data_IF_959069516141
#
_entry.id   IF_959069516141
#
_cell.length_a   1.000
_cell.length_b   1.000
_cell.length_c   1.000
_cell.angle_alpha   90.00
_cell.angle_beta   90.00
_cell.angle_gamma   90.00
#
_symmetry.space_group_name_H-M   'P 1'
#
loop_
_entity.id
_entity.type
_entity.pdbx_description
1 polymer ?
#
# COMPACT_ATOMS: atom_id res chain seq x y z
N UNK A 1 12.76 13.49 21.79
CA UNK A 1 11.93 14.08 20.62
C UNK A 1 10.75 14.51 21.25
N UNK A 2 10.08 13.56 22.08
CA UNK A 2 8.73 14.38 22.78
C UNK A 2 8.15 14.03 24.31
N UNK A 3 9.76 13.78 24.85
CA UNK A 3 9.40 13.70 26.22
C UNK A 3 8.86 13.04 27.04
N UNK A 4 7.55 12.15 26.28
CA UNK A 4 6.06 11.98 27.09
C UNK A 4 5.74 10.33 25.96
N UNK A 5 5.74 9.83 26.34
CA UNK A 5 5.28 8.53 25.90
C UNK A 5 3.85 8.36 25.09
N UNK A 6 4.09 7.66 23.65
CA UNK A 6 2.65 7.84 23.25
C UNK A 6 2.29 9.49 22.73
N UNK A 7 2.73 10.31 22.92
CA UNK A 7 2.31 11.78 22.40
C UNK A 7 1.77 11.61 21.34
N UNK A 8 2.70 11.18 20.44
CA UNK A 8 2.72 11.07 18.80
C UNK A 8 2.18 9.27 18.85
N UNK A 9 1.01 8.89 17.89
CA UNK A 9 1.18 7.56 17.76
C UNK A 9 1.29 7.44 16.22
N UNK A 10 2.23 6.52 15.84
CA UNK A 10 2.19 6.64 13.75
C UNK A 10 1.25 5.92 14.07
N UNK A 11 0.82 6.22 12.36
CA UNK A 11 -0.48 5.52 11.61
C UNK A 11 -0.20 4.11 11.35
N UNK A 12 1.09 3.70 11.42
CA UNK A 12 1.50 2.14 11.23
C UNK A 12 0.63 1.28 12.63
N UNK A 13 1.33 1.94 14.03
CA UNK A 13 1.41 1.60 15.31
C UNK A 13 -0.51 1.85 15.66
N UNK A 14 -0.95 2.88 15.22
CA UNK A 14 -2.81 2.43 15.60
C UNK A 14 -3.60 1.67 14.61
N UNK A 15 -3.12 1.56 13.32
CA UNK A 15 -3.06 0.31 12.54
C UNK A 15 -3.57 -1.16 13.26
N UNK A 16 -2.26 -1.48 13.84
CA UNK A 16 -2.42 -2.29 14.79
C UNK A 16 -3.26 -2.54 16.16
N UNK A 17 -3.26 -1.46 16.78
CA UNK A 17 -4.25 -0.77 17.74
C UNK A 17 -5.97 -1.05 17.03
N UNK A 18 -5.91 -0.77 16.15
CA UNK A 18 -7.21 -0.76 15.45
C UNK A 18 -7.58 -2.29 14.53
N UNK A 19 -6.56 -3.31 14.80
CA UNK A 19 -6.83 -4.36 14.11
C UNK A 19 -6.50 -4.94 12.92
N UNK A 20 -6.18 -3.19 11.65
CA UNK A 20 -6.45 -2.95 10.31
C UNK A 20 -4.81 -4.35 9.78
N UNK A 21 -4.23 -4.61 11.05
CA UNK A 21 -3.06 -5.93 10.24
C UNK A 21 -3.34 -7.36 10.87
N UNK A 22 -4.56 -7.31 11.39
CA UNK A 22 -5.04 -8.74 11.94
C UNK A 22 -4.97 -8.83 13.59
N UNK A 23 -5.04 -10.21 13.81
CA UNK A 23 -4.93 -10.47 15.55
C UNK A 23 -3.85 -10.57 15.78
N UNK A 24 -3.09 -9.67 17.25
CA UNK A 24 -2.03 -9.33 17.67
C UNK A 24 -2.03 -10.84 19.07
N UNK A 25 -0.78 -11.91 19.13
CA UNK A 25 -0.87 -12.93 20.00
C UNK A 25 -1.14 -12.51 21.31
N UNK A 26 -1.48 -11.45 21.76
CA UNK A 26 -1.74 -10.95 23.48
C UNK A 26 -3.23 -9.73 22.69
N UNK A 27 -4.13 -9.60 23.55
CA UNK A 27 -4.57 -8.51 23.68
C UNK A 27 -3.58 -7.16 23.88
N UNK A 28 -3.56 -5.96 23.18
CA UNK A 28 -2.95 -4.62 23.10
C UNK A 28 -3.66 -3.72 24.30
N UNK A 29 -2.93 -2.79 24.29
CA UNK A 29 -3.12 -1.93 25.69
C UNK A 29 -4.71 -1.21 25.53
N UNK A 30 -5.55 -1.43 26.25
CA UNK A 30 -7.03 -0.89 25.95
C UNK A 30 -7.09 0.62 25.88
N UNK A 31 -6.54 1.42 26.68
CA UNK A 31 -6.46 2.95 26.95
C UNK A 31 -5.89 3.56 25.07
N UNK A 32 -5.01 3.10 24.96
CA UNK A 32 -4.23 3.26 23.89
C UNK A 32 -5.15 3.05 22.37
N UNK A 33 -5.45 1.83 22.66
CA UNK A 33 -7.01 1.44 21.30
C UNK A 33 -8.17 1.98 21.61
N UNK A 34 -8.45 2.56 22.71
CA UNK A 34 -9.75 3.41 22.67
C UNK A 34 -9.60 4.86 21.86
N UNK A 35 -7.91 5.38 22.52
CA UNK A 35 -7.73 6.62 21.55
C UNK A 35 -7.64 6.49 20.29
N UNK A 36 -7.00 5.71 19.44
CA UNK A 36 -7.12 5.38 18.35
C UNK A 36 -8.08 5.14 17.47
N UNK A 37 -9.25 4.45 18.30
CA UNK A 37 -10.58 4.12 17.66
C UNK A 37 -11.68 5.71 17.67
N UNK A 38 -11.43 6.43 18.41
CA UNK A 38 -12.33 7.75 18.43
C UNK A 38 -13.84 6.60 18.38
N UNK A 39 -13.85 6.14 19.22
CA UNK A 39 -15.50 6.14 19.63
C UNK A 39 -15.43 4.53 18.53
N UNK A 40 -14.96 3.89 17.89
CA UNK A 40 -15.25 3.03 16.62
C UNK A 40 -15.22 1.65 17.52
N UNK A 41 -15.31 0.98 16.82
CA UNK A 41 -14.90 -0.34 17.16
C UNK A 41 -13.52 -0.97 16.42
N UNK A 42 -12.75 -2.00 16.68
CA UNK A 42 -11.32 -3.03 16.35
C UNK A 42 -12.09 -3.75 15.30
N UNK A 43 -11.47 -3.95 14.22
CA UNK A 43 -11.49 -4.64 12.93
C UNK A 43 -11.16 -6.10 13.89
N UNK A 44 -12.05 -7.11 13.63
CA UNK A 44 -11.81 -8.53 14.57
C UNK A 44 -12.24 -9.49 13.43
N UNK A 45 -12.09 -9.11 12.06
CA UNK A 45 -12.10 -10.65 11.08
C UNK A 45 -10.48 -9.92 10.41
N UNK A 46 -10.73 -11.37 9.26
CA UNK A 46 -9.31 -10.84 8.32
C UNK A 46 -9.37 -9.86 7.71
N UNK A 47 -8.70 -8.72 7.78
CA UNK A 47 -8.69 -7.69 7.07
C UNK A 47 -9.09 -7.13 5.67
N UNK A 48 -8.49 -8.25 4.84
CA UNK A 48 -8.80 -8.53 3.23
C UNK A 48 -10.18 -9.00 3.06
N UNK A 49 -11.11 -9.31 4.19
CA UNK A 49 -12.70 -9.12 4.15
C UNK A 49 -13.18 -8.06 3.77
N UNK A 50 -12.66 -6.92 4.25
CA UNK A 50 -13.04 -5.63 4.30
C UNK A 50 -12.57 -4.63 2.35
N UNK A 51 -11.62 -5.39 1.80
CA UNK A 51 -11.54 -5.09 0.76
C UNK A 51 -12.49 -5.27 -0.55
N UNK A 52 -12.15 -4.48 -1.69
CA UNK A 52 -13.22 -4.95 -2.86
C UNK A 52 -12.10 -5.65 -3.56
N UNK A 53 -12.65 -6.55 -4.79
CA UNK A 53 -11.84 -6.76 -5.82
C UNK A 53 -11.27 -5.43 -6.73
N UNK A 54 -9.95 -5.32 -7.09
CA UNK A 54 -9.53 -4.24 -7.41
C UNK A 54 -8.60 -4.24 -8.82
N UNK A 55 -8.78 -5.59 -9.27
CA UNK A 55 -7.96 -6.30 -10.01
C UNK A 55 -8.21 -5.36 -11.78
N UNK A 56 -9.98 -5.04 -11.79
CA UNK A 56 -10.12 -4.96 -13.50
C UNK A 56 -10.25 -3.45 -13.20
N UNK A 57 -10.51 -2.75 -12.07
CA UNK A 57 -10.24 -1.20 -11.88
C UNK A 57 -8.55 -1.15 -12.25
N UNK A 58 -7.69 -1.52 -11.93
CA UNK A 58 -6.34 -1.58 -11.86
C UNK A 58 -5.85 -1.69 -13.27
N UNK A 59 -6.28 -2.64 -13.96
CA UNK A 59 -5.94 -2.86 -15.47
C UNK A 59 -6.67 -2.11 -16.45
N UNK A 60 -7.67 -1.33 -16.17
CA UNK A 60 -7.78 -0.29 -16.96
C UNK A 60 -6.89 0.78 -16.35
N UNK A 61 -6.68 1.26 -15.32
CA UNK A 61 -6.01 2.59 -14.81
C UNK A 61 -4.57 2.33 -15.62
N UNK A 62 -3.91 1.41 -15.59
CA UNK A 62 -2.72 1.19 -15.77
C UNK A 62 -2.47 1.57 -17.00
N UNK A 63 -3.47 0.63 -18.17
CA UNK A 63 -3.79 0.67 -19.67
C UNK A 63 -4.15 2.10 -19.62
N UNK A 64 -4.46 3.40 -19.36
CA UNK A 64 -4.89 4.80 -19.63
C UNK A 64 -3.26 5.46 -19.26
N UNK A 65 -3.09 5.32 -17.77
CA UNK A 65 -1.70 5.83 -17.71
C UNK A 65 -0.85 5.59 -18.67
N UNK A 66 -0.58 4.53 -19.34
CA UNK A 66 0.36 3.81 -20.13
C UNK A 66 -0.27 4.56 -21.69
N UNK A 67 -1.21 4.66 -21.77
CA UNK A 67 -1.46 5.14 -23.14
C UNK A 67 -1.23 6.90 -23.04
N UNK A 68 -1.44 7.57 -21.79
CA UNK A 68 -1.51 9.10 -21.45
C UNK A 68 0.28 9.61 -21.70
N UNK A 69 0.89 8.32 -21.25
CA UNK A 69 2.51 8.75 -20.69
C UNK A 69 3.15 7.98 -21.67
N UNK A 70 2.97 7.58 -22.99
CA UNK A 70 3.54 6.58 -24.44
C UNK A 70 3.91 5.54 -23.46
N UNK A 71 3.82 4.54 -22.88
CA UNK A 71 4.48 3.60 -22.16
C UNK A 71 4.02 2.36 -22.77
N UNK A 72 5.32 1.19 -23.60
CA UNK A 72 5.23 0.47 -23.89
C UNK A 72 4.97 -1.02 -22.55
N UNK A 73 3.69 -1.65 -22.92
CA UNK A 73 3.30 -2.56 -21.98
C UNK A 73 3.92 -3.80 -22.40
N UNK A 74 4.35 -4.63 -21.37
CA UNK A 74 5.07 -5.88 -21.57
C UNK A 74 3.57 -6.75 -22.41
N UNK A 75 4.21 -7.99 -22.93
CA UNK A 75 3.66 -8.89 -24.15
C UNK A 75 2.53 -9.16 -23.13
N UNK A 76 2.85 -9.52 -21.66
CA UNK A 76 1.49 -9.99 -20.70
C UNK A 76 1.37 -8.94 -19.81
N UNK A 77 0.49 -7.51 -20.48
CA UNK A 77 0.19 -6.38 -19.25
C UNK A 77 0.08 -7.15 -18.09
N UNK A 78 -0.65 -7.84 -17.63
CA UNK A 78 -0.82 -8.10 -16.05
C UNK A 78 0.12 -8.23 -15.36
N UNK A 79 1.00 -8.37 -16.02
CA UNK A 79 2.21 -8.14 -14.89
C UNK A 79 2.76 -6.70 -14.93
N UNK A 80 2.49 -5.71 -15.52
CA UNK A 80 2.87 -4.19 -14.95
C UNK A 80 1.64 -4.13 -14.53
N UNK A 81 0.81 -4.58 -14.53
CA UNK A 81 -0.41 -4.00 -13.66
C UNK A 81 -0.24 -4.56 -12.62
N UNK A 82 0.24 -5.68 -11.97
CA UNK A 82 1.00 -6.54 -10.81
C UNK A 82 1.98 -5.27 -10.21
N UNK A 83 3.16 -4.92 -10.72
CA UNK A 83 4.10 -4.13 -10.88
C UNK A 83 3.66 -2.93 -10.21
N UNK A 84 2.77 -2.29 -10.78
CA UNK A 84 2.22 -1.24 -10.30
C UNK A 84 1.09 -1.06 -8.88
N UNK A 85 0.65 -1.90 -9.02
CA UNK A 85 -0.54 -2.84 -8.10
C UNK A 85 0.40 -2.55 -6.23
N UNK A 86 1.37 -3.44 -6.70
CA UNK A 86 2.11 -3.41 -5.63
C UNK A 86 3.40 -2.09 -4.90
N UNK A 87 3.74 -1.40 -6.23
CA UNK A 87 4.23 -0.42 -5.99
C UNK A 87 4.10 0.84 -7.06
N UNK A 88 2.39 1.43 -6.83
CA UNK A 88 1.83 2.67 -7.62
C UNK A 88 2.69 3.50 -8.01
N UNK A 89 3.07 4.26 -7.48
CA UNK A 89 4.29 5.38 -7.80
C UNK A 89 5.83 5.14 -8.42
N UNK A 90 6.28 3.87 -7.93
CA UNK A 90 7.59 3.19 -8.13
C UNK A 90 7.49 2.64 -9.53
N UNK A 91 6.73 1.34 -9.63
CA UNK A 91 6.30 0.75 -10.58
C UNK A 91 6.08 1.64 -12.37
N UNK A 92 5.27 2.45 -11.59
CA UNK A 92 4.77 3.41 -13.18
C UNK A 92 6.11 4.03 -13.64
N UNK A 93 6.89 4.82 -12.82
CA UNK A 93 7.98 5.39 -12.84
C UNK A 93 9.09 4.40 -13.67
N UNK A 94 8.96 3.50 -12.87
CA UNK A 94 10.45 2.10 -13.64
C UNK A 94 9.60 1.47 -15.48
N UNK A 95 8.04 1.57 -15.05
CA UNK A 95 7.45 1.23 -16.59
C UNK A 95 7.97 2.77 -17.77
N UNK A 96 7.80 3.61 -16.95
CA UNK A 96 8.40 5.19 -18.15
C UNK A 96 9.59 4.51 -18.15
N UNK A 97 10.62 4.47 -17.38
CA UNK A 97 12.01 4.38 -18.08
C UNK A 97 12.54 2.60 -17.88
N UNK A 98 12.01 1.56 -18.16
CA UNK A 98 12.03 0.59 -18.55
C UNK A 98 13.15 -0.04 -19.79
N UNK A 99 13.09 0.84 -20.63
CA UNK A 99 14.30 0.44 -21.39
C UNK A 99 15.53 2.36 -22.10
N UNK A 100 15.32 2.66 -20.39
CA UNK A 100 16.36 4.10 -19.99
C UNK A 100 17.32 3.62 -19.29
N UNK A 101 18.47 2.71 -20.01
CA UNK A 101 19.59 2.40 -19.01
C UNK A 101 20.26 3.60 -18.19
N UNK A 102 20.26 5.36 -18.41
CA UNK A 102 20.74 6.13 -17.52
C UNK A 102 19.63 6.48 -16.51
N UNK A 103 18.19 5.87 -16.30
CA UNK A 103 17.61 6.03 -15.07
C UNK A 103 17.98 4.96 -14.08
N UNK A 104 18.74 4.00 -14.30
CA UNK A 104 19.19 3.27 -13.53
C UNK A 104 21.08 3.27 -12.98
N UNK A 105 21.17 2.22 -12.13
CA UNK A 105 22.69 1.81 -11.57
C UNK A 105 22.85 1.60 -12.56
N UNK A 106 24.15 1.83 -12.95
CA UNK A 106 25.20 1.19 -13.56
C UNK A 106 25.52 -0.76 -13.32
N UNK A 107 25.52 -1.50 -14.36
CA UNK A 107 25.87 -2.96 -13.82
C UNK A 107 27.00 -2.99 -13.33
N UNK A 108 27.55 -3.55 -11.81
CA UNK A 108 28.35 -3.68 -11.36
C UNK A 108 29.45 -4.56 -12.08
#
# INVERSE_FOLDING_TARGET
>A
LTGERYKTIAKETAGILKGEYGHTPVPVNAALQARVLEGGAPVTCRPADLLKPELAELEADVRRQAQEKGITLAGNAIDDVLTVALFPQIGLKFLENRHNPAAFEPLP
#
